data_IF_172565259016
#
_entry.id   IF_172565259016
#
_cell.length_a   1.000
_cell.length_b   1.000
_cell.length_c   1.000
_cell.angle_alpha   90.00
_cell.angle_beta   90.00
_cell.angle_gamma   90.00
#
_symmetry.space_group_name_H-M   'P 1'
#
loop_
_entity.id
_entity.type
_entity.pdbx_description
1 polymer ?
#
# COMPACT_ATOMS: atom_id res chain seq x y z
N UNK A 1 1.24 -18.68 -3.68
CA UNK A 1 2.00 -17.47 -3.19
C UNK A 1 1.56 -15.79 -3.56
N UNK A 2 1.85 -15.34 -3.25
CA UNK A 2 1.16 -13.90 -3.06
C UNK A 2 2.70 -12.99 -4.12
N UNK A 3 3.21 -12.63 -3.06
CA UNK A 3 4.75 -12.29 -3.90
C UNK A 3 5.79 -13.20 -3.17
N UNK A 4 5.99 -14.73 -3.58
CA UNK A 4 6.75 -15.49 -3.44
C UNK A 4 6.31 -16.09 -1.72
N UNK A 5 5.76 -15.17 -0.51
CA UNK A 5 5.59 -15.61 0.22
C UNK A 5 3.87 -16.60 0.26
N UNK A 6 3.35 -17.12 1.38
CA UNK A 6 2.03 -17.67 1.67
C UNK A 6 1.48 -17.14 1.84
N UNK A 7 -0.37 -17.03 1.37
CA UNK A 7 -1.12 -16.29 1.56
C UNK A 7 -1.80 -15.43 2.95
N UNK A 8 -1.33 -16.38 4.04
CA UNK A 8 -1.44 -16.13 5.61
C UNK A 8 -0.35 -15.61 5.94
N UNK A 9 0.85 -14.95 5.31
CA UNK A 9 2.12 -13.56 5.50
C UNK A 9 1.11 -12.67 5.65
N UNK A 10 2.22 -11.35 5.73
CA UNK A 10 1.72 -9.73 5.79
C UNK A 10 3.20 -9.33 5.46
N UNK A 11 3.32 -8.26 5.63
CA UNK A 11 4.45 -6.85 5.72
C UNK A 11 5.57 -7.30 6.78
N UNK A 12 5.13 -8.12 8.02
CA UNK A 12 5.78 -8.40 8.97
C UNK A 12 7.67 -9.25 8.48
N UNK A 13 8.37 -8.46 9.39
CA UNK A 13 9.89 -9.39 8.45
C UNK A 13 10.19 -8.51 7.01
N UNK A 14 9.31 -8.48 6.10
CA UNK A 14 9.36 -7.87 4.74
C UNK A 14 10.13 -6.25 4.96
N UNK A 15 11.63 -6.99 4.40
CA UNK A 15 12.45 -5.63 4.92
C UNK A 15 13.08 -5.03 3.08
N UNK A 16 12.52 -5.70 2.20
CA UNK A 16 13.22 -5.23 0.46
C UNK A 16 11.97 -4.92 0.00
N UNK A 17 12.24 -4.18 -1.08
CA UNK A 17 10.56 -4.48 -2.24
C UNK A 17 10.76 -5.53 -3.15
N UNK A 18 9.35 -6.08 -3.46
CA UNK A 18 9.31 -7.12 -4.40
C UNK A 18 10.03 -6.77 -5.63
N UNK A 19 11.06 -7.91 -5.78
CA UNK A 19 12.08 -7.83 -7.06
C UNK A 19 10.98 -8.32 -8.03
N UNK A 20 10.07 -9.12 -8.30
CA UNK A 20 9.59 -9.66 -9.41
C UNK A 20 8.36 -9.24 -9.85
N UNK A 21 9.50 -8.68 -11.50
CA UNK A 21 8.63 -7.82 -12.53
C UNK A 21 7.28 -7.96 -12.41
N UNK A 22 6.63 -7.33 -13.09
CA UNK A 22 4.95 -7.47 -13.47
C UNK A 22 4.55 -7.91 -12.30
N UNK A 23 4.39 -7.77 -10.95
CA UNK A 23 3.95 -8.27 -9.69
C UNK A 23 2.53 -7.28 -10.04
N UNK A 24 1.73 -8.32 -9.17
CA UNK A 24 0.36 -7.24 -8.85
C UNK A 24 -0.12 -8.24 -7.46
N UNK A 25 -0.08 -7.40 -6.81
CA UNK A 25 -1.36 -8.26 -5.36
C UNK A 25 -2.27 -8.43 -5.79
N UNK A 26 -2.81 -9.34 -4.61
CA UNK A 26 -4.45 -9.08 -3.96
C UNK A 26 -4.64 -8.34 -3.24
N UNK A 27 -3.89 -6.94 -2.63
CA UNK A 27 -4.51 -6.37 -1.89
C UNK A 27 -4.90 -4.97 -2.81
N UNK A 28 -5.07 -4.56 -3.82
CA UNK A 28 -6.07 -3.66 -4.95
C UNK A 28 -6.76 -4.40 -5.29
N UNK A 29 -8.08 -3.44 -5.32
CA UNK A 29 -8.91 -4.18 -6.52
C UNK A 29 -8.94 -3.02 -7.63
N UNK A 30 -8.96 -4.29 -9.05
CA UNK A 30 -8.86 -3.12 -10.16
C UNK A 30 -9.61 -2.81 -10.55
N UNK A 31 -11.50 -3.71 -10.24
CA UNK A 31 -12.50 -3.29 -10.64
C UNK A 31 -12.86 -1.52 -9.95
N UNK A 32 -11.93 -1.23 -8.85
CA UNK A 32 -12.73 0.32 -7.79
C UNK A 32 -12.06 1.35 -9.01
N UNK A 33 -10.61 0.81 -9.19
CA UNK A 33 -9.84 1.14 -10.51
C UNK A 33 -10.53 1.77 -11.49
N UNK A 34 -11.13 1.14 -12.36
CA UNK A 34 -11.42 0.95 -13.27
C UNK A 34 -12.90 1.74 -13.02
N UNK A 35 -13.67 2.35 -11.72
CA UNK A 35 -15.17 2.94 -11.57
C UNK A 35 -14.14 4.29 -11.61
N UNK A 36 -12.92 4.76 -10.61
CA UNK A 36 -12.36 6.08 -10.59
C UNK A 36 -11.90 6.21 -12.38
N UNK A 37 -11.30 5.70 -12.61
CA UNK A 37 -11.10 5.89 -14.25
C UNK A 37 -12.81 6.77 -15.13
N UNK A 38 -13.52 5.73 -15.08
CA UNK A 38 -15.01 5.64 -15.13
C UNK A 38 -15.57 7.59 -15.00
N UNK A 39 -15.49 7.98 -13.69
CA UNK A 39 -15.44 8.98 -12.91
C UNK A 39 -15.13 9.99 -13.54
N UNK A 40 -13.63 10.28 -13.33
CA UNK A 40 -12.38 10.95 -14.52
C UNK A 40 -13.12 11.49 -16.01
N UNK A 41 -13.08 10.69 -16.12
CA UNK A 41 -13.77 10.80 -17.52
C UNK A 41 -15.05 11.48 -17.76
N UNK A 42 -15.83 11.52 -16.76
CA UNK A 42 -16.80 12.17 -16.73
C UNK A 42 -16.87 12.96 -16.52
N UNK A 43 -16.42 13.53 -15.70
CA UNK A 43 -16.05 14.81 -15.41
C UNK A 43 -15.31 15.24 -16.28
N UNK A 44 -13.87 14.69 -16.80
CA UNK A 44 -13.18 15.32 -17.86
C UNK A 44 -14.48 15.71 -19.21
N UNK A 45 -15.64 15.13 -19.59
CA UNK A 45 -16.62 15.53 -20.35
C UNK A 45 -17.22 16.63 -20.02
N UNK A 46 -17.15 16.72 -19.02
CA UNK A 46 -18.19 18.17 -18.10
C UNK A 46 -17.09 19.63 -18.45
N UNK A 47 -15.78 19.78 -19.18
CA UNK A 47 -15.35 20.35 -18.67
C UNK A 47 -14.67 20.40 -17.81
N UNK A 48 -13.87 19.91 -16.72
CA UNK A 48 -13.22 19.64 -15.62
C UNK A 48 -11.87 19.24 -15.81
N UNK A 49 -10.83 19.86 -15.43
CA UNK A 49 -9.17 19.16 -15.25
C UNK A 49 -9.31 18.65 -14.33
N UNK A 50 -9.55 17.03 -13.93
CA UNK A 50 -8.94 16.25 -13.26
C UNK A 50 -7.93 15.05 -13.86
N UNK A 51 -6.93 14.70 -13.17
CA UNK A 51 -5.39 14.34 -13.26
C UNK A 51 -5.50 13.27 -12.05
N UNK A 52 -5.28 11.82 -12.20
CA UNK A 52 -5.23 10.86 -12.16
C UNK A 52 -3.40 10.31 -11.44
N UNK A 53 -3.18 10.55 -9.92
CA UNK A 53 -1.89 9.74 -10.02
C UNK A 53 -2.21 8.25 -9.27
N UNK A 54 -1.35 7.68 -10.34
CA UNK A 54 -1.53 6.17 -10.43
C UNK A 54 -0.45 5.61 -9.63
N UNK A 55 -0.61 5.56 -8.40
CA UNK A 55 0.37 5.27 -7.74
C UNK A 55 -0.15 3.91 -6.65
N UNK A 56 -1.01 2.66 -7.61
CA UNK A 56 -1.31 1.71 -7.03
C UNK A 56 0.35 0.53 -7.09
N UNK A 57 -0.10 0.09 -8.74
CA UNK A 57 1.59 -0.36 -8.52
C UNK A 57 2.31 -0.55 -8.41
N UNK A 58 2.79 0.81 -8.66
CA UNK A 58 4.56 1.34 -7.83
C UNK A 58 4.49 0.93 -6.20
N UNK A 59 2.95 1.02 -5.77
CA UNK A 59 3.05 1.20 -4.36
C UNK A 59 2.97 -0.41 -3.92
N UNK A 60 2.19 -1.23 -4.61
CA UNK A 60 2.40 -3.27 -4.65
C UNK A 60 3.57 -3.30 -3.96
N UNK A 61 4.46 -3.18 -5.21
CA UNK A 61 5.93 -3.28 -4.76
C UNK A 61 6.53 -3.46 -3.71
N UNK A 62 5.92 -2.21 -2.81
CA UNK A 62 6.56 -1.62 -1.31
C UNK A 62 5.98 -2.25 0.37
N UNK A 63 6.28 -3.77 -0.43
CA UNK A 63 5.79 -4.73 1.18
C UNK A 63 6.76 -3.93 2.52
N UNK A 64 8.05 -3.62 2.20
CA UNK A 64 8.70 -3.36 3.17
C UNK A 64 8.89 -2.09 3.95
N UNK A 65 7.64 -1.18 3.23
CA UNK A 65 7.39 0.28 3.89
C UNK A 65 6.78 0.27 4.72
N UNK A 66 5.94 -0.50 5.46
CA UNK A 66 4.95 -0.40 6.27
C UNK A 66 5.45 -0.36 7.65
N UNK A 67 4.63 0.49 8.55
CA UNK A 67 5.66 0.24 9.74
C UNK A 67 5.57 -1.32 10.69
N UNK A 68 4.33 -2.23 9.89
CA UNK A 68 4.10 -3.39 11.17
C UNK A 68 4.07 -3.29 12.33
N UNK A 69 4.97 -3.83 12.98
CA UNK A 69 4.68 -3.81 14.66
C UNK A 69 5.32 -2.69 15.29
N UNK A 70 5.80 -1.93 14.18
CA UNK A 70 6.48 -0.31 14.87
C UNK A 70 5.37 0.68 14.57
N UNK A 71 4.19 0.62 14.20
CA UNK A 71 3.20 1.56 14.24
C UNK A 71 3.17 2.10 16.02
N UNK A 72 2.35 3.23 16.22
CA UNK A 72 2.03 4.37 17.21
C UNK A 72 0.81 3.74 18.12
N UNK A 73 0.75 3.52 18.90
CA UNK A 73 -0.27 2.39 19.20
C UNK A 73 -0.60 3.57 20.59
N UNK A 74 -2.35 3.69 20.31
CA UNK A 74 -3.14 4.58 21.54
C UNK A 74 -2.82 3.72 23.24
N UNK A 75 -2.76 2.36 22.94
CA UNK A 75 -2.48 1.42 23.96
C UNK A 75 -1.40 0.25 23.57
N UNK A 76 -0.19 0.61 24.72
CA UNK A 76 0.34 -0.89 24.67
C UNK A 76 0.31 -1.64 24.19
N UNK A 77 0.80 -2.79 23.17
CA UNK A 77 0.33 -3.80 23.36
C UNK A 77 0.99 -4.61 24.53
N UNK A 78 -0.24 -5.67 24.96
CA UNK A 78 0.05 -6.84 25.62
C UNK A 78 1.23 -7.77 25.34
N UNK A 79 2.24 -8.20 26.09
CA UNK A 79 2.70 -9.07 26.06
C UNK A 79 1.96 -10.32 24.92
N UNK A 80 0.51 -10.40 25.05
CA UNK A 80 0.42 -11.76 24.46
C UNK A 80 0.01 -11.34 23.06
N UNK A 81 0.12 -10.28 22.58
CA UNK A 81 -0.37 -8.89 21.32
C UNK A 81 1.15 -9.26 20.71
N UNK A 82 2.19 -9.06 21.60
CA UNK A 82 3.75 -9.25 20.88
C UNK A 82 3.95 -10.54 20.82
N UNK A 83 3.15 -11.54 21.55
CA UNK A 83 3.36 -12.94 20.66
C UNK A 83 2.68 -13.44 19.62
N UNK A 84 1.83 -12.32 19.17
CA UNK A 84 1.58 -12.57 17.44
C UNK A 84 1.98 -11.69 16.60
N UNK A 85 2.62 -11.39 16.40
CA UNK A 85 3.11 -9.78 15.64
C UNK A 85 2.23 -10.19 14.53
N UNK A 86 2.28 -11.29 13.79
CA UNK A 86 1.60 -11.44 12.17
C UNK A 86 -0.32 -10.45 12.24
N UNK A 87 -0.60 -10.68 13.72
CA UNK A 87 -1.86 -10.28 13.86
C UNK A 87 -2.05 -8.57 13.94
N UNK A 88 -0.82 -8.26 14.64
CA UNK A 88 -1.04 -6.89 15.29
C UNK A 88 0.04 -6.39 13.91
N UNK A 89 0.27 -6.57 13.14
CA UNK A 89 0.93 -5.60 12.17
C UNK A 89 0.48 -5.04 11.34
N UNK A 90 0.77 -3.61 11.65
CA UNK A 90 -0.01 -2.74 10.24
C UNK A 90 0.64 -2.68 8.61
N UNK A 91 -0.12 -3.43 8.05
CA UNK A 91 0.29 -3.70 6.77
C UNK A 91 -0.98 -2.28 5.89
N UNK A 92 -0.92 -1.11 6.23
CA UNK A 92 -2.00 -0.44 5.38
C UNK A 92 -1.41 0.69 5.81
N UNK A 93 -0.65 0.80 6.76
CA UNK A 93 -0.30 2.88 6.69
C UNK A 93 1.12 2.78 6.35
N UNK A 94 1.70 4.15 6.40
CA UNK A 94 3.27 3.48 6.02
C UNK A 94 4.49 4.27 6.92
N UNK A 95 5.56 4.21 6.41
CA UNK A 95 6.43 5.03 7.45
C UNK A 95 7.09 5.98 7.06
N UNK A 96 7.33 6.86 7.76
CA UNK A 96 7.48 8.23 7.28
C UNK A 96 9.74 8.40 7.61
N UNK A 97 10.31 9.07 7.06
CA UNK A 97 10.55 8.63 5.33
C UNK A 97 10.22 7.84 4.61
N UNK A 98 9.41 7.97 4.03
CA UNK A 98 8.73 6.20 2.78
C UNK A 98 8.22 6.86 1.52
N UNK A 99 7.15 5.40 1.26
CA UNK A 99 6.33 5.56 -0.06
C UNK A 99 5.20 6.75 0.13
N UNK A 100 5.18 7.73 0.67
CA UNK A 100 4.37 8.91 0.75
C UNK A 100 5.26 9.97 0.01
N UNK A 101 6.56 9.87 0.35
CA UNK A 101 7.41 10.94 -0.29
C UNK A 101 7.50 10.96 -1.80
N UNK A 102 7.47 9.37 -2.29
CA UNK A 102 7.45 9.45 -3.54
C UNK A 102 6.41 9.99 -4.30
N UNK A 103 5.08 9.52 -3.78
CA UNK A 103 3.54 9.99 -4.70
C UNK A 103 3.97 11.85 -4.33
N UNK A 104 4.35 12.28 -3.56
CA UNK A 104 4.36 14.02 -2.98
C UNK A 104 5.32 14.65 -4.26
N UNK A 105 6.55 13.73 -4.65
CA UNK A 105 7.20 14.29 -6.13
C UNK A 105 6.26 13.86 -7.19
N UNK A 106 6.04 12.64 -7.40
CA UNK A 106 4.71 12.74 -8.50
C UNK A 106 3.92 13.55 -8.10
N UNK A 107 3.37 13.79 -7.33
CA UNK A 107 2.60 15.22 -7.77
C UNK A 107 2.93 16.45 -7.58
N UNK A 108 4.09 16.93 -7.49
CA UNK A 108 5.20 18.07 -7.02
C UNK A 108 5.58 17.94 -8.98
N UNK A 109 5.76 16.92 -9.48
CA UNK A 109 6.66 17.07 -10.71
C UNK A 109 5.38 17.65 -11.50
#
# INVERSE_FOLDING_TARGET
LEWGMPRDQNCLNETQPISKEGYWGSGSDPRMMNVLKGAIRNLKRRGLKVQMLNITQLTEYRKDAHPSIYRRQWVPLTKEQLANPLKYADCTHWCLPGVPDVWNELLYA
#
